data_IF_056014372584
#
_entry.id   IF_056014372584
#
_cell.length_a   1.000
_cell.length_b   1.000
_cell.length_c   1.000
_cell.angle_alpha   90.00
_cell.angle_beta   90.00
_cell.angle_gamma   90.00
#
_symmetry.space_group_name_H-M   'P 1'
#
loop_
_entity.id
_entity.type
_entity.pdbx_description
1 polymer ?
#
# COMPACT_ATOMS: atom_id res chain seq x y z
N UNK A 1 20.71 -21.25 12.01
CA UNK A 1 20.59 -20.02 10.97
C UNK A 1 21.18 -19.28 11.82
N UNK A 2 21.86 -18.25 10.65
CA UNK A 2 22.53 -16.94 11.36
C UNK A 2 21.92 -15.86 11.71
N UNK A 3 20.97 -15.57 12.17
CA UNK A 3 19.82 -14.44 12.60
C UNK A 3 20.73 -13.46 12.93
N UNK A 4 21.29 -12.96 12.44
CA UNK A 4 22.05 -11.75 12.53
C UNK A 4 20.50 -10.23 12.15
N UNK A 5 20.48 -9.95 13.92
CA UNK A 5 19.06 -8.58 14.15
C UNK A 5 19.89 -7.76 13.43
N UNK A 6 18.39 -7.21 12.25
CA UNK A 6 18.53 -6.06 11.57
C UNK A 6 19.04 -5.41 12.11
N UNK A 7 19.66 -4.39 11.32
CA UNK A 7 20.60 -3.40 11.50
C UNK A 7 19.53 -1.89 11.03
N UNK A 8 19.11 -0.52 12.25
CA UNK A 8 18.85 0.51 11.65
C UNK A 8 19.04 0.55 10.40
N UNK A 9 20.33 0.78 10.00
CA UNK A 9 20.80 1.05 8.78
C UNK A 9 19.84 -0.20 7.74
N UNK A 10 19.91 -0.82 7.60
CA UNK A 10 18.84 -2.16 6.63
C UNK A 10 17.35 -1.68 6.87
N UNK A 11 17.16 -1.48 8.21
CA UNK A 11 15.64 -1.35 8.44
C UNK A 11 15.40 0.22 7.35
N UNK A 12 15.97 0.94 7.26
CA UNK A 12 16.22 2.10 6.75
C UNK A 12 16.10 2.12 5.30
N UNK A 13 16.61 1.19 4.67
CA UNK A 13 17.36 0.84 3.43
C UNK A 13 15.60 -0.29 2.64
N UNK A 14 15.86 -0.66 3.75
CA UNK A 14 14.19 -1.23 3.03
C UNK A 14 12.47 -0.68 3.28
N UNK A 15 12.67 0.37 4.48
CA UNK A 15 11.34 0.99 4.36
C UNK A 15 11.79 2.08 3.04
N UNK A 16 13.28 2.71 2.63
CA UNK A 16 12.89 3.32 1.31
C UNK A 16 12.93 2.84 0.28
N UNK A 17 12.58 1.68 0.43
CA UNK A 17 12.91 0.71 -1.15
C UNK A 17 11.26 0.56 -1.46
N UNK A 18 10.50 0.30 -0.43
CA UNK A 18 9.34 0.02 -0.22
C UNK A 18 8.87 1.28 -0.29
N UNK A 19 8.88 2.37 0.49
CA UNK A 19 8.28 3.87 0.55
C UNK A 19 8.02 4.60 -1.09
N UNK A 20 9.45 4.13 -1.93
CA UNK A 20 9.41 4.16 -3.36
C UNK A 20 8.87 3.59 -4.10
N UNK A 21 8.66 2.52 -3.82
CA UNK A 21 7.78 1.69 -4.83
C UNK A 21 6.18 2.36 -4.36
N UNK A 22 5.70 2.65 -3.08
CA UNK A 22 4.10 2.99 -3.13
C UNK A 22 4.33 4.63 -3.73
N UNK A 23 5.55 5.22 -3.56
CA UNK A 23 5.29 6.47 -4.33
C UNK A 23 5.17 6.08 -5.81
N UNK A 24 5.70 5.29 -6.87
CA UNK A 24 6.08 5.06 -8.03
C UNK A 24 4.30 4.50 -8.23
N UNK A 25 3.72 3.51 -7.80
CA UNK A 25 2.49 2.96 -7.78
C UNK A 25 1.54 3.95 -8.05
N UNK A 26 1.81 5.27 -6.81
CA UNK A 26 0.66 6.34 -7.20
C UNK A 26 0.97 7.55 -8.04
N UNK A 27 1.87 7.29 -8.83
CA UNK A 27 2.35 7.84 -9.78
C UNK A 27 1.38 7.36 -11.18
N UNK A 28 1.87 5.90 -11.18
CA UNK A 28 1.36 4.87 -11.89
C UNK A 28 -0.45 5.37 -12.30
N UNK A 29 -1.35 4.75 -10.59
CA UNK A 29 -2.83 5.44 -10.53
C UNK A 29 -2.81 6.61 -11.16
N UNK A 30 -2.36 7.57 -10.86
CA UNK A 30 -2.19 9.12 -11.37
C UNK A 30 -2.40 9.35 -12.77
N UNK A 31 -1.54 8.41 -13.29
CA UNK A 31 -1.80 8.15 -15.33
C UNK A 31 -2.50 7.05 -15.46
N UNK A 32 -3.61 6.50 -14.93
CA UNK A 32 -4.30 5.42 -15.09
C UNK A 32 -4.02 4.62 -15.99
N UNK A 33 -2.14 4.00 -15.41
CA UNK A 33 -1.65 2.87 -15.13
C UNK A 33 -1.89 1.90 -14.43
N UNK A 34 -1.77 0.43 -15.17
CA UNK A 34 -2.18 -0.42 -13.85
C UNK A 34 -0.87 -0.75 -12.97
N UNK A 35 -0.99 -0.76 -11.81
CA UNK A 35 -0.40 -1.59 -10.50
C UNK A 35 -0.19 -2.72 -10.45
N UNK A 36 1.20 -3.44 -9.84
CA UNK A 36 1.11 -4.41 -9.31
C UNK A 36 1.48 -4.57 -7.83
N UNK A 37 0.07 -4.64 -7.09
CA UNK A 37 0.24 -5.00 -5.30
C UNK A 37 1.02 -6.30 -5.43
N UNK A 38 1.39 -6.98 -5.92
CA UNK A 38 1.68 -8.56 -5.60
C UNK A 38 2.60 -8.64 -4.45
N UNK A 39 2.54 -9.05 -3.24
CA UNK A 39 3.58 -9.17 -2.20
C UNK A 39 3.87 -7.68 -1.34
N UNK A 40 2.95 -6.99 -1.98
CA UNK A 40 3.07 -5.67 -1.05
C UNK A 40 2.91 -6.10 0.76
N UNK A 41 1.83 -6.53 0.69
CA UNK A 41 1.84 -7.10 1.95
C UNK A 41 2.69 -7.67 2.88
N UNK A 42 3.67 -9.00 2.45
CA UNK A 42 4.35 -9.63 2.61
C UNK A 42 5.38 -8.70 3.10
N UNK A 43 6.27 -7.65 2.23
CA UNK A 43 7.01 -6.64 2.27
C UNK A 43 6.61 -5.82 3.51
N UNK A 44 5.32 -5.32 3.54
CA UNK A 44 4.99 -4.24 4.78
C UNK A 44 5.15 -5.44 6.10
N UNK A 45 5.03 -6.67 6.37
CA UNK A 45 5.15 -7.35 7.54
C UNK A 45 6.67 -7.66 7.60
N UNK A 46 7.16 -7.62 6.50
CA UNK A 46 8.86 -8.02 6.87
C UNK A 46 9.10 -6.94 7.62
N UNK A 47 8.87 -5.30 7.26
CA UNK A 47 9.30 -4.58 8.03
C UNK A 47 8.96 -3.90 8.98
N UNK A 48 7.40 -4.31 9.62
CA UNK A 48 7.05 -4.21 10.55
C UNK A 48 7.99 -4.93 11.76
N UNK A 49 7.83 -6.41 11.39
CA UNK A 49 9.34 -7.59 11.80
C UNK A 49 10.19 -7.13 12.15
N UNK A 50 11.11 -6.36 11.36
CA UNK A 50 12.54 -5.76 11.48
C UNK A 50 12.68 -4.65 12.37
N UNK A 51 11.73 -3.55 12.11
CA UNK A 51 11.70 -2.92 13.08
C UNK A 51 11.18 -3.31 14.61
N UNK A 52 10.41 -4.07 14.58
CA UNK A 52 10.09 -4.44 16.07
C UNK A 52 11.54 -5.26 16.66
N UNK A 53 12.36 -5.71 15.85
CA UNK A 53 13.76 -6.29 16.25
C UNK A 53 14.63 -4.93 16.89
N UNK A 54 14.36 -3.77 16.42
CA UNK A 54 14.92 -3.20 16.86
C UNK A 54 15.32 -2.74 18.40
N UNK A 55 16.61 -2.14 18.78
CA UNK A 55 16.17 -1.37 20.05
C UNK A 55 15.23 -0.48 20.25
N UNK A 56 14.93 -0.17 21.40
CA UNK A 56 14.07 0.75 22.00
C UNK A 56 14.21 2.40 21.41
N UNK A 57 15.28 2.52 21.14
CA UNK A 57 15.73 4.21 21.02
C UNK A 57 15.53 4.03 19.19
N UNK A 58 16.40 3.23 18.84
CA UNK A 58 16.04 2.98 17.09
C UNK A 58 14.55 2.42 17.10
N UNK A 59 14.20 1.89 17.54
CA UNK A 59 12.35 1.96 17.16
C UNK A 59 11.53 3.41 17.31
N UNK A 60 11.80 3.75 18.37
CA UNK A 60 11.17 5.33 18.62
C UNK A 60 11.79 6.14 17.48
N UNK A 61 12.97 6.22 17.05
CA UNK A 61 13.42 6.77 15.49
C UNK A 61 12.09 6.82 14.52
N UNK A 62 12.17 5.18 14.42
CA UNK A 62 11.41 5.04 13.28
C UNK A 62 9.72 5.09 13.06
N UNK A 63 8.85 6.13 13.85
CA UNK A 63 7.85 6.05 14.38
C UNK A 63 7.26 7.50 13.29
N UNK A 64 8.22 8.63 12.75
CA UNK A 64 7.61 9.89 12.10
C UNK A 64 7.56 9.01 11.06
N UNK A 65 8.15 7.94 10.15
CA UNK A 65 8.54 7.55 8.86
C UNK A 65 7.54 6.32 9.09
N UNK A 66 6.88 5.28 9.73
CA UNK A 66 6.10 4.62 9.98
C UNK A 66 5.47 5.32 9.47
N UNK A 67 4.64 6.32 10.28
CA UNK A 67 3.33 7.32 10.20
C UNK A 67 3.54 7.94 8.75
N UNK A 68 4.75 8.29 8.32
CA UNK A 68 3.86 8.54 6.65
C UNK A 68 4.36 7.97 5.89
N UNK A 69 4.03 6.69 5.97
CA UNK A 69 4.18 4.87 5.18
C UNK A 69 2.18 4.96 5.37
N UNK A 70 2.19 5.06 6.09
CA UNK A 70 0.56 4.79 6.61
C UNK A 70 -0.22 5.90 5.88
N UNK A 71 0.11 6.88 5.75
CA UNK A 71 -0.48 8.16 5.30
C UNK A 71 -0.55 7.75 3.47
N UNK A 72 0.72 7.52 3.20
CA UNK A 72 1.27 7.00 1.59
C UNK A 72 0.11 5.85 1.47
N UNK A 73 -0.13 4.97 2.19
CA UNK A 73 -1.21 3.66 2.02
C UNK A 73 -2.04 4.11 1.92
N UNK A 74 -2.71 4.73 3.04
CA UNK A 74 -4.29 5.01 2.83
C UNK A 74 -4.17 6.07 1.58
N UNK A 75 -3.67 7.16 1.21
CA UNK A 75 -3.56 7.57 -0.05
C UNK A 75 -3.90 6.46 -1.22
N UNK A 76 -3.26 5.73 -1.38
CA UNK A 76 -3.04 4.63 -2.45
C UNK A 76 -4.65 3.66 -2.59
N UNK A 77 -4.67 3.28 -1.45
CA UNK A 77 -6.10 3.25 -1.44
C UNK A 77 -7.24 3.43 -2.01
N UNK A 78 -7.04 5.22 -1.16
CA UNK A 78 -8.19 5.96 -2.06
C UNK A 78 -8.01 6.27 -3.38
N UNK A 79 -6.90 6.44 -3.93
CA UNK A 79 -6.21 7.05 -5.51
C UNK A 79 -7.47 5.76 -6.29
N UNK A 80 -6.73 4.12 -5.85
CA UNK A 80 -7.37 3.03 -6.22
C UNK A 80 -9.09 2.97 -6.33
N UNK A 81 -9.30 2.54 -5.24
CA UNK A 81 -11.14 3.05 -5.02
C UNK A 81 -11.85 3.90 -6.36
N UNK A 82 -11.10 5.23 -6.34
CA UNK A 82 -11.75 6.36 -7.38
C UNK A 82 -11.37 5.67 -8.65
N UNK A 83 -10.32 4.79 -8.79
CA UNK A 83 -9.73 4.66 -9.88
C UNK A 83 -10.53 3.51 -10.90
N UNK A 84 -11.15 2.50 -9.63
CA UNK A 84 -12.21 1.57 -10.10
C UNK A 84 -13.75 1.91 -10.21
N UNK A 85 -14.02 3.06 -9.43
CA UNK A 85 -15.09 3.57 -9.84
C UNK A 85 -15.07 4.80 -10.95
N UNK A 86 -14.27 5.14 -11.28
CA UNK A 86 -14.45 5.43 -12.71
C UNK A 86 -14.32 4.31 -13.95
N UNK A 87 -13.70 3.91 -13.64
CA UNK A 87 -13.54 2.09 -14.84
C UNK A 87 -14.42 1.25 -14.67
N UNK A 88 -15.77 1.47 -13.72
CA UNK A 88 -16.74 0.45 -13.55
C UNK A 88 -17.98 1.67 -14.07
N UNK A 89 -18.07 2.29 -14.11
CA UNK A 89 -18.76 3.79 -14.83
C UNK A 89 -20.67 3.31 -14.31
N UNK A 90 -21.14 4.04 -14.64
CA UNK A 90 -22.38 4.32 -13.77
C UNK A 90 -23.63 2.95 -14.72
N UNK A 91 -23.18 1.87 -15.55
CA UNK A 91 -23.92 0.89 -16.20
C UNK A 91 -24.00 -0.31 -15.13
N UNK A 92 -23.57 -0.88 -14.42
CA UNK A 92 -23.10 -1.61 -13.33
C UNK A 92 -24.86 -1.30 -12.31
N UNK A 93 -25.34 -0.04 -12.20
CA UNK A 93 -26.52 0.27 -11.86
C UNK A 93 -27.65 0.21 -12.02
N UNK A 94 -27.47 0.50 -13.84
CA UNK A 94 -28.84 0.46 -13.95
C UNK A 94 -29.50 -1.22 -14.73
N UNK A 95 -28.49 -2.45 -14.86
CA UNK A 95 -28.51 -3.39 -15.04
C UNK A 95 -29.54 -4.50 -14.55
N UNK A 96 -29.74 -3.48 -13.11
CA UNK A 96 -30.57 -4.68 -11.86
C UNK A 96 -31.84 -4.24 -12.00
N UNK A 97 -31.98 -3.19 -12.47
CA UNK A 97 -33.77 -2.61 -12.29
C UNK A 97 -34.61 -2.69 -13.39
N UNK A 98 -34.51 -3.83 -14.41
CA UNK A 98 -35.19 -3.99 -15.51
C UNK A 98 -35.89 -4.95 -15.75
N UNK A 99 -35.54 -6.40 -15.13
CA UNK A 99 -36.41 -7.53 -15.59
C UNK A 99 -37.78 -7.68 -14.33
N UNK A 100 -38.36 -7.00 -14.14
CA UNK A 100 -39.94 -7.45 -13.90
C UNK A 100 -41.01 -6.34 -14.56
N UNK A 101 -41.04 -7.10 -15.78
CA UNK A 101 -42.59 -6.93 -16.47
C UNK A 101 -42.44 -8.00 -17.28
N UNK A 102 -43.01 -9.08 -16.78
CA UNK A 102 -43.93 -10.26 -17.79
C UNK A 102 -44.92 -10.00 -17.57
N UNK A 103 -45.78 -9.48 -18.71
CA UNK A 103 -47.51 -9.20 -18.98
C UNK A 103 -48.22 -10.59 -18.21
#
# INVERSE_FOLDING_TARGET
MNTHPPSLADVQQNYGRLYATLENMQKAIARSEPCDLFGLDSQIATLCDDVLALPKNDRAGMEPRLKQMIELLDKLERDLRQMQQRSLGPTASAAYASTTKVQ
#
